data_IF_562409369759
#
_entry.id   IF_562409369759
#
_cell.length_a   1.000
_cell.length_b   1.000
_cell.length_c   1.000
_cell.angle_alpha   90.00
_cell.angle_beta   90.00
_cell.angle_gamma   90.00
#
_symmetry.space_group_name_H-M   'P 1'
#
loop_
_entity.id
_entity.type
_entity.pdbx_description
1 polymer ?
#
# COMPACT_ATOMS: atom_id res chain seq x y z
N UNK A 1 -2.09 23.72 -5.24
CA UNK A 1 -0.88 24.58 -4.68
C UNK A 1 0.58 23.13 -5.14
N UNK A 2 1.10 22.82 -5.88
CA UNK A 2 1.72 21.74 -6.17
C UNK A 2 2.78 21.81 -5.01
N UNK A 3 3.39 20.84 -4.23
CA UNK A 3 4.16 20.80 -3.54
C UNK A 3 5.24 20.35 -3.57
N UNK A 4 6.37 21.14 -3.81
CA UNK A 4 8.03 21.00 -4.21
C UNK A 4 8.53 20.44 -3.26
N UNK A 5 8.15 18.88 -3.25
CA UNK A 5 8.60 17.96 -2.98
C UNK A 5 10.29 17.66 -3.16
N UNK A 6 10.93 18.55 -3.95
CA UNK A 6 12.15 18.32 -4.72
C UNK A 6 13.46 18.55 -3.68
N UNK A 7 13.23 19.45 -2.69
CA UNK A 7 13.78 19.95 -1.59
C UNK A 7 14.20 18.79 -0.77
N UNK A 8 13.29 17.94 -0.47
CA UNK A 8 13.82 16.55 0.41
C UNK A 8 14.62 15.57 0.64
N UNK A 9 15.03 14.85 -0.98
CA UNK A 9 15.59 14.02 -1.68
C UNK A 9 16.91 13.64 -1.48
N UNK A 10 17.74 13.44 -1.68
CA UNK A 10 19.17 13.08 -2.07
C UNK A 10 18.99 11.95 -3.47
N UNK A 11 18.01 12.58 -4.69
CA UNK A 11 18.15 11.90 -5.65
C UNK A 11 19.49 10.96 -6.36
N UNK A 12 19.38 10.10 -6.66
CA UNK A 12 20.12 8.81 -7.37
C UNK A 12 19.23 8.78 -8.74
N UNK A 13 19.85 9.29 -9.76
CA UNK A 13 19.50 9.08 -11.12
C UNK A 13 20.27 7.57 -11.38
N UNK A 14 19.09 6.76 -11.52
CA UNK A 14 19.79 5.56 -12.50
C UNK A 14 19.32 5.58 -13.47
N UNK A 15 20.43 5.98 -14.40
CA UNK A 15 20.90 5.70 -15.85
C UNK A 15 20.94 4.65 -15.96
N UNK A 16 19.31 4.43 -17.11
CA UNK A 16 19.61 2.72 -17.70
C UNK A 16 20.55 2.82 -19.47
N UNK A 17 21.86 2.25 -19.06
CA UNK A 17 22.87 2.26 -20.56
C UNK A 17 22.35 1.11 -21.08
N UNK A 18 21.44 1.41 -22.36
CA UNK A 18 21.24 0.67 -23.33
C UNK A 18 22.35 0.46 -24.16
N UNK A 19 23.18 -0.57 -23.99
CA UNK A 19 24.61 -0.98 -24.75
C UNK A 19 23.94 -2.19 -25.48
N UNK A 20 24.00 -1.36 -27.02
CA UNK A 20 24.03 -2.34 -28.12
C UNK A 20 24.51 -1.54 -29.18
N UNK A 21 25.95 -1.35 -29.36
CA UNK A 21 26.55 -2.11 -30.63
C UNK A 21 28.39 -1.25 -30.42
N UNK A 22 28.71 -2.32 -30.94
CA UNK A 22 30.67 -1.99 -31.42
C UNK A 22 31.13 -1.00 -32.01
N UNK A 23 31.86 0.07 -31.10
CA UNK A 23 32.42 1.14 -31.50
C UNK A 23 34.23 0.91 -30.86
N UNK A 24 34.92 0.55 -31.79
CA UNK A 24 36.22 0.73 -31.82
C UNK A 24 37.25 1.36 -30.39
N UNK A 25 38.37 0.96 -30.00
CA UNK A 25 38.98 1.75 -29.30
C UNK A 25 40.00 2.55 -29.83
N UNK A 26 39.74 3.83 -29.41
CA UNK A 26 41.19 4.63 -29.70
C UNK A 26 41.28 5.01 -27.93
N UNK A 27 42.31 4.50 -27.72
CA UNK A 27 42.61 5.36 -26.51
C UNK A 27 43.38 6.76 -26.46
N UNK A 28 42.50 8.02 -25.66
CA UNK A 28 42.91 9.25 -25.58
C UNK A 28 42.96 9.39 -24.33
N UNK A 29 43.93 10.06 -23.80
CA UNK A 29 44.24 10.30 -22.53
C UNK A 29 43.42 11.10 -21.70
N UNK A 30 43.56 11.11 -20.11
CA UNK A 30 43.02 11.52 -18.96
C UNK A 30 42.34 12.62 -19.40
N UNK A 31 41.41 13.32 -19.06
CA UNK A 31 40.60 14.27 -18.63
C UNK A 31 39.25 14.61 -17.85
N UNK A 32 39.74 15.20 -16.13
CA UNK A 32 38.71 15.56 -15.40
C UNK A 32 37.23 15.16 -15.35
N UNK A 33 36.76 13.98 -14.18
CA UNK A 33 35.92 14.09 -13.51
C UNK A 33 35.30 15.16 -13.10
N UNK A 34 34.00 15.88 -14.38
CA UNK A 34 33.53 16.89 -14.20
C UNK A 34 32.29 16.26 -13.27
N UNK A 35 32.70 16.71 -11.79
CA UNK A 35 31.78 16.63 -10.55
C UNK A 35 30.85 17.47 -10.78
N UNK A 36 29.48 16.99 -10.91
CA UNK A 36 28.64 18.22 -11.24
C UNK A 36 27.93 18.24 -9.92
N UNK A 37 28.70 19.27 -9.04
CA UNK A 37 28.35 19.54 -7.99
C UNK A 37 26.19 19.58 -7.49
N UNK A 38 26.35 18.51 -6.52
CA UNK A 38 25.07 18.90 -6.09
C UNK A 38 24.68 19.78 -5.75
N UNK A 39 23.34 20.25 -6.41
CA UNK A 39 23.08 21.44 -6.18
C UNK A 39 22.75 21.81 -4.48
N UNK A 40 23.25 23.00 -4.33
CA UNK A 40 23.22 23.38 -2.71
C UNK A 40 21.69 23.93 -2.15
N UNK A 41 21.07 22.50 -1.36
CA UNK A 41 19.75 22.96 -0.98
C UNK A 41 19.92 24.73 0.57
N UNK A 42 19.33 25.21 -0.32
CA UNK A 42 19.02 26.25 0.57
C UNK A 42 17.79 25.80 1.65
N UNK A 43 17.46 25.61 3.00
CA UNK A 43 16.70 25.25 3.23
C UNK A 43 16.32 24.03 3.69
N UNK A 44 16.35 23.53 5.02
CA UNK A 44 15.96 22.07 5.13
C UNK A 44 14.70 22.09 4.90
N UNK A 45 13.78 21.45 3.54
CA UNK A 45 12.31 21.52 4.15
C UNK A 45 11.72 20.71 5.05
N UNK A 46 10.61 20.95 6.22
CA UNK A 46 10.44 20.13 6.70
C UNK A 46 9.80 18.49 6.59
N UNK A 47 9.67 17.46 7.37
CA UNK A 47 9.34 16.14 6.84
C UNK A 47 7.79 16.52 6.05
N UNK A 48 7.59 15.61 5.52
CA UNK A 48 6.39 15.51 4.90
C UNK A 48 5.72 14.30 5.76
N UNK A 49 4.24 15.47 5.90
CA UNK A 49 3.33 13.94 6.77
C UNK A 49 2.27 13.13 5.41
N UNK A 50 2.40 12.14 5.61
CA UNK A 50 1.48 11.11 5.15
C UNK A 50 0.10 11.01 6.14
N UNK A 51 -0.98 10.56 5.27
CA UNK A 51 -2.09 10.70 5.54
C UNK A 51 -2.88 9.10 5.24
N UNK A 52 -2.48 7.85 6.10
CA UNK A 52 -2.72 6.39 5.97
C UNK A 52 -4.47 6.42 6.03
N UNK A 53 -5.34 6.13 5.00
CA UNK A 53 -6.76 5.57 5.21
C UNK A 53 -6.31 3.92 6.07
N UNK A 54 -7.08 3.69 6.97
CA UNK A 54 -6.98 3.13 8.24
C UNK A 54 -8.13 1.69 7.40
N UNK A 55 -7.89 0.54 7.78
CA UNK A 55 -9.37 -0.22 7.17
C UNK A 55 -10.50 -0.45 8.44
N UNK A 56 -11.24 -0.49 8.15
CA UNK A 56 -12.65 -0.66 8.55
C UNK A 56 -12.42 -2.28 8.54
N UNK A 57 -13.38 -2.80 9.97
CA UNK A 57 -13.64 -3.77 10.40
C UNK A 57 -14.59 -4.08 9.19
N UNK A 58 -15.50 -5.44 8.61
CA UNK A 58 -16.14 -5.81 7.70
C UNK A 58 -17.73 -5.81 8.07
N UNK A 59 -17.56 -6.16 9.65
CA UNK A 59 -18.88 -6.74 10.94
C UNK A 59 -19.12 -5.93 11.88
N UNK A 60 -17.80 -5.76 12.62
CA UNK A 60 -18.03 -4.83 14.04
C UNK A 60 -18.10 -3.58 13.69
N UNK A 61 -18.73 -2.83 14.87
CA UNK A 61 -18.05 -1.59 15.42
C UNK A 61 -16.87 -1.09 15.81
N UNK A 62 -16.12 -0.24 15.06
CA UNK A 62 -14.39 -0.09 15.48
C UNK A 62 -14.29 -0.12 16.63
N UNK A 63 -13.69 0.04 17.42
CA UNK A 63 -13.08 0.37 18.85
C UNK A 63 -11.76 1.56 18.78
N UNK A 64 -12.08 2.38 19.51
CA UNK A 64 -10.82 3.58 19.75
C UNK A 64 -10.42 3.60 20.94
N UNK A 65 -9.38 3.48 21.35
CA UNK A 65 -8.55 3.56 22.97
C UNK A 65 -7.42 4.57 22.63
N UNK A 66 -7.61 5.75 24.04
CA UNK A 66 -6.27 6.65 23.48
C UNK A 66 -5.12 5.92 24.40
N UNK A 67 -3.47 5.98 24.40
CA UNK A 67 -2.99 5.69 25.46
C UNK A 67 -1.80 7.44 24.99
N UNK A 68 -2.00 8.09 26.18
CA UNK A 68 -1.18 9.57 25.97
C UNK A 68 -1.96 10.41 25.61
N UNK A 69 -1.69 11.74 25.52
CA UNK A 69 -3.13 12.65 25.57
C UNK A 69 -3.48 13.08 23.95
N UNK A 70 -4.09 12.92 23.94
CA UNK A 70 -5.41 13.84 22.80
C UNK A 70 -6.41 14.60 23.05
N UNK A 71 -6.32 15.73 22.04
CA UNK A 71 -7.23 16.94 22.40
C UNK A 71 -7.94 16.81 20.67
N UNK A 72 -9.10 17.22 21.02
CA UNK A 72 -10.47 16.89 20.11
C UNK A 72 -10.76 18.34 20.17
N UNK A 73 -10.41 19.58 19.19
CA UNK A 73 -11.18 20.56 19.34
C UNK A 73 -12.42 20.60 18.65
N UNK A 74 -13.46 21.03 19.29
CA UNK A 74 -14.53 21.43 18.24
C UNK A 74 -14.85 22.64 18.06
N UNK A 75 -16.04 23.71 17.11
CA UNK A 75 -16.09 24.67 17.87
C UNK A 75 -16.60 25.22 18.81
N UNK A 76 -17.12 24.28 19.97
CA UNK A 76 -17.40 25.20 21.22
C UNK A 76 -17.28 24.76 22.52
N UNK A 77 -16.04 23.51 22.35
CA UNK A 77 -15.28 22.63 22.93
C UNK A 77 -14.03 22.22 23.08
N UNK A 78 -13.42 22.32 23.75
CA UNK A 78 -11.95 21.30 23.52
C UNK A 78 -11.90 20.36 24.55
N UNK A 79 -11.90 18.91 24.03
CA UNK A 79 -11.74 17.81 25.10
C UNK A 79 -10.28 17.47 25.08
N UNK A 80 -10.21 16.86 26.15
CA UNK A 80 -8.67 16.18 26.31
C UNK A 80 -9.06 14.48 26.98
N UNK A 81 -8.77 13.96 25.90
CA UNK A 81 -8.92 12.33 26.36
C UNK A 81 -7.00 11.53 26.26
N UNK A 82 -7.35 11.30 27.24
CA UNK A 82 -6.27 9.85 27.60
C UNK A 82 -6.43 8.78 27.97
N UNK A 83 -5.18 7.80 28.26
CA UNK A 83 -5.36 6.45 28.54
C UNK A 83 -7.07 6.51 29.63
N UNK A 84 -7.30 7.08 30.65
CA UNK A 84 -8.43 6.96 31.20
C UNK A 84 -10.15 6.87 31.12
N UNK A 85 -9.90 7.75 29.44
CA UNK A 85 -11.02 7.57 28.79
C UNK A 85 -11.62 6.48 28.50
N UNK A 86 -11.15 5.34 28.33
CA UNK A 86 -10.89 3.71 28.18
C UNK A 86 -11.40 3.96 27.15
N UNK A 87 -12.28 2.78 26.63
CA UNK A 87 -12.45 2.15 25.02
C UNK A 87 -13.39 2.87 24.63
N UNK A 88 -13.39 3.61 23.11
CA UNK A 88 -14.64 4.05 22.57
C UNK A 88 -15.20 2.69 21.44
N UNK A 89 -16.32 2.57 21.50
CA UNK A 89 -17.17 1.96 19.83
C UNK A 89 -17.60 3.25 19.09
N UNK A 90 -17.48 2.97 18.29
CA UNK A 90 -17.90 4.04 17.24
C UNK A 90 -18.62 3.47 16.44
N UNK A 91 -20.40 4.22 16.31
CA UNK A 91 -21.24 4.07 15.66
C UNK A 91 -21.87 5.57 14.52
N UNK A 92 -20.97 5.02 13.39
CA UNK A 92 -20.93 5.75 12.60
C UNK A 92 -22.43 5.92 12.03
N UNK A 93 -23.12 7.19 11.59
CA UNK A 93 -24.38 7.65 11.49
C UNK A 93 -24.04 8.47 9.90
N UNK A 94 -25.51 9.25 9.31
CA UNK A 94 -24.96 9.05 7.97
C UNK A 94 -24.32 10.44 8.03
N UNK A 95 -24.45 11.31 9.22
CA UNK A 95 -24.45 12.84 9.40
C UNK A 95 -23.48 12.97 10.46
N UNK A 96 -23.23 12.00 11.09
CA UNK A 96 -22.39 12.15 12.97
C UNK A 96 -21.90 10.57 13.31
N UNK A 97 -20.75 10.89 13.68
CA UNK A 97 -20.29 10.20 14.30
C UNK A 97 -20.36 10.34 15.77
N UNK A 98 -20.58 8.88 16.44
CA UNK A 98 -21.11 8.40 18.06
C UNK A 98 -19.93 8.16 18.44
N UNK A 99 -19.09 8.43 19.50
CA UNK A 99 -17.66 7.43 19.92
C UNK A 99 -18.84 7.31 21.97
N UNK A 100 -19.05 6.32 22.00
CA UNK A 100 -19.58 5.78 23.36
C UNK A 100 -18.93 4.99 23.97
N UNK A 101 -18.36 5.54 24.65
CA UNK A 101 -17.20 4.64 25.81
C UNK A 101 -18.37 4.37 27.42
N UNK A 102 -17.65 4.21 28.05
CA UNK A 102 -18.25 3.99 29.42
C UNK A 102 -18.68 5.02 30.26
N UNK A 103 -17.42 6.23 30.08
CA UNK A 103 -17.88 6.97 30.68
C UNK A 103 -18.19 8.22 30.38
N UNK A 104 -18.35 8.43 28.69
CA UNK A 104 -18.13 9.56 28.33
C UNK A 104 -19.02 8.93 26.82
N UNK A 105 -19.41 9.88 26.19
CA UNK A 105 -20.26 9.66 25.43
C UNK A 105 -20.71 11.27 24.48
N UNK A 106 -19.72 10.92 23.72
CA UNK A 106 -20.29 11.90 22.44
C UNK A 106 -20.90 11.74 21.11
N UNK A 107 -21.96 12.65 20.81
CA UNK A 107 -22.68 12.39 20.07
C UNK A 107 -22.67 14.07 19.27
N UNK A 108 -21.77 13.82 17.92
CA UNK A 108 -21.20 15.04 17.56
C UNK A 108 -22.08 15.36 16.67
N UNK A 109 -23.25 15.69 16.26
CA UNK A 109 -24.04 16.16 15.55
C UNK A 109 -23.40 17.42 14.34
N UNK A 110 -23.35 17.37 13.02
CA UNK A 110 -22.22 17.64 12.48
C UNK A 110 -21.21 17.71 12.98
N UNK A 111 -20.27 16.18 12.56
CA UNK A 111 -19.08 16.72 11.59
C UNK A 111 -18.59 15.82 10.40
N UNK A 112 -18.18 16.08 9.46
CA UNK A 112 -18.07 15.47 8.70
C UNK A 112 -16.38 15.08 8.70
N UNK A 113 -15.77 15.23 10.41
CA UNK A 113 -14.32 14.81 10.35
C UNK A 113 -14.47 15.14 11.63
N UNK A 114 -13.90 14.28 12.76
CA UNK A 114 -13.40 14.09 13.82
C UNK A 114 -11.66 14.21 14.15
N UNK A 115 -11.24 15.36 14.05
CA UNK A 115 -9.34 15.01 14.44
C UNK A 115 -9.16 15.25 15.57
N UNK A 116 -8.13 13.87 16.33
CA UNK A 116 -7.78 13.97 17.76
C UNK A 116 -5.76 14.33 17.19
N UNK A 117 -6.17 15.34 17.88
CA UNK A 117 -4.50 16.12 17.55
C UNK A 117 -3.37 15.20 18.67
N UNK A 118 -2.41 14.58 18.67
CA UNK A 118 -1.37 14.49 19.67
C UNK A 118 -0.44 15.51 20.39
N UNK A 119 -0.85 15.54 22.02
CA UNK A 119 -0.08 16.79 22.31
C UNK A 119 1.29 15.95 23.21
N UNK A 120 1.32 15.04 23.27
CA UNK A 120 2.35 14.65 23.97
C UNK A 120 3.50 13.86 23.44
N UNK A 121 5.11 14.02 23.23
CA UNK A 121 5.43 13.15 22.72
C UNK A 121 5.01 11.59 23.37
N UNK A 122 5.27 10.74 21.47
CA UNK A 122 4.68 9.52 21.78
C UNK A 122 3.75 9.07 21.75
N UNK A 123 2.55 10.23 22.39
CA UNK A 123 1.33 9.57 22.49
C UNK A 123 0.75 8.61 21.06
N UNK A 124 -0.21 7.51 21.73
CA UNK A 124 -0.57 6.25 20.81
C UNK A 124 -2.05 6.24 20.82
N UNK A 125 -2.63 5.58 19.93
CA UNK A 125 -3.91 5.16 19.85
C UNK A 125 -4.00 3.84 19.36
N UNK A 126 -5.24 3.21 19.66
CA UNK A 126 -5.27 1.91 19.49
C UNK A 126 -6.64 1.82 18.81
N UNK A 127 -6.26 1.70 17.23
CA UNK A 127 -7.55 1.67 16.31
C UNK A 127 -7.81 -0.27 15.99
N UNK A 128 -8.82 -0.69 16.22
CA UNK A 128 -9.28 -2.10 15.99
C UNK A 128 -8.18 -2.91 16.65
N UNK A 129 -7.39 -2.51 17.58
CA UNK A 129 -6.24 -3.67 17.98
C UNK A 129 -4.70 -3.27 17.42
N UNK A 130 -4.62 -2.39 16.62
CA UNK A 130 -3.52 -1.88 15.87
C UNK A 130 -3.03 -0.66 16.25
N UNK A 131 -1.87 -0.36 17.05
CA UNK A 131 -1.27 0.64 17.75
C UNK A 131 -0.58 1.25 16.94
N UNK A 132 -1.12 3.14 16.94
CA UNK A 132 -0.49 4.00 15.79
C UNK A 132 -0.37 5.21 16.49
N UNK A 133 0.58 5.82 16.35
CA UNK A 133 0.75 6.88 16.69
C UNK A 133 0.44 8.80 15.50
N UNK A 134 0.96 9.98 16.06
CA UNK A 134 0.28 10.87 15.46
C UNK A 134 -0.84 11.35 15.67
N UNK A 135 -1.56 11.96 14.60
CA UNK A 135 -3.37 12.39 14.31
C UNK A 135 -3.60 11.39 14.10
N UNK A 136 -5.07 11.43 14.42
CA UNK A 136 -6.07 10.25 14.29
C UNK A 136 -7.57 11.24 13.45
N UNK A 137 -8.16 11.39 12.56
CA UNK A 137 -9.14 11.89 11.88
C UNK A 137 -10.14 10.92 11.53
N UNK A 138 -11.43 10.88 12.18
CA UNK A 138 -12.34 10.04 12.29
C UNK A 138 -13.37 10.46 10.93
N UNK A 139 -13.70 10.44 9.47
CA UNK A 139 -14.39 10.68 8.72
C UNK A 139 -16.18 9.99 8.63
N UNK A 140 -16.82 10.43 8.88
CA UNK A 140 -18.43 9.96 8.44
C UNK A 140 -18.76 10.22 6.75
N UNK A 141 -19.25 9.48 6.21
CA UNK A 141 -19.56 9.61 5.02
C UNK A 141 -20.76 8.34 4.47
N UNK A 142 -22.02 9.15 4.23
CA UNK A 142 -23.39 7.87 3.92
C UNK A 142 -23.22 6.88 5.31
N UNK A 143 -22.75 7.08 6.16
CA UNK A 143 -23.27 5.88 7.09
C UNK A 143 -22.04 4.88 7.50
N UNK A 144 -20.79 5.06 6.68
CA UNK A 144 -19.54 4.55 6.97
C UNK A 144 -18.90 5.47 7.40
N UNK A 145 -17.80 4.76 8.39
CA UNK A 145 -16.59 5.57 8.82
C UNK A 145 -15.48 5.44 8.12
N UNK A 146 -14.81 6.11 8.22
CA UNK A 146 -13.33 6.31 7.61
C UNK A 146 -12.27 6.91 8.33
N UNK A 147 -10.91 5.87 9.40
CA UNK A 147 -9.93 6.12 10.02
C UNK A 147 -9.11 6.59 8.68
N UNK A 148 -8.49 8.08 8.97
CA UNK A 148 -7.36 8.56 8.69
C UNK A 148 -5.68 8.48 9.79
N UNK A 149 -4.93 8.17 9.48
CA UNK A 149 -3.82 8.14 10.53
C UNK A 149 -3.00 9.28 9.85
N UNK A 150 -2.29 10.77 10.39
CA UNK A 150 -1.45 11.75 10.00
C UNK A 150 -0.57 11.53 10.69
N UNK A 151 0.48 11.19 10.20
CA UNK A 151 1.83 11.08 10.12
C UNK A 151 2.96 11.08 9.86
N UNK A 152 4.58 12.06 10.17
CA UNK A 152 5.52 11.87 9.56
C UNK A 152 6.33 10.57 8.65
N UNK A 153 6.62 11.16 7.70
CA UNK A 153 7.18 10.20 6.39
C UNK A 153 7.90 8.90 7.32
N UNK A 154 9.01 9.13 7.60
CA UNK A 154 9.38 8.20 8.70
C UNK A 154 9.31 7.22 9.57
N UNK A 155 8.19 7.68 10.33
CA UNK A 155 7.29 7.23 11.09
C UNK A 155 6.71 6.30 10.28
N UNK A 156 5.92 6.63 9.12
CA UNK A 156 4.99 5.78 8.63
C UNK A 156 6.27 4.93 8.39
N UNK A 157 6.99 4.75 7.71
CA UNK A 157 7.87 4.41 6.66
C UNK A 157 8.38 3.22 7.75
N UNK A 158 8.29 3.07 9.45
CA UNK A 158 9.11 2.37 10.43
C UNK A 158 8.03 1.16 10.58
N UNK A 159 6.85 1.88 10.41
CA UNK A 159 5.70 1.02 10.23
C UNK A 159 5.46 -0.10 9.42
N UNK A 160 5.73 0.63 7.81
CA UNK A 160 5.77 -0.40 6.62
C UNK A 160 6.34 -1.43 6.62
N UNK A 161 7.57 -0.83 6.56
CA UNK A 161 9.23 -1.78 6.22
C UNK A 161 8.70 -3.20 6.74
N UNK A 162 8.86 -3.03 7.90
CA UNK A 162 8.64 -4.02 8.79
C UNK A 162 7.38 -5.17 8.61
N UNK A 163 6.35 -4.46 8.19
CA UNK A 163 4.73 -5.12 7.94
C UNK A 163 4.71 -5.73 6.42
N UNK A 164 5.81 -5.20 5.33
CA UNK A 164 5.86 -5.81 3.80
C UNK A 164 6.91 -6.53 4.35
N UNK A 165 7.93 -6.50 5.00
CA UNK A 165 9.45 -7.52 4.57
C UNK A 165 9.66 -7.70 5.82
N UNK A 166 10.54 -9.49 6.37
CA UNK A 166 10.71 -9.88 7.45
C UNK A 166 12.64 -9.10 7.21
N UNK A 167 11.88 -8.32 8.80
CA UNK A 167 13.21 -7.52 9.06
C UNK A 167 13.84 -7.84 10.27
N UNK A 168 13.80 -9.36 10.39
CA UNK A 168 14.36 -9.99 12.02
C UNK A 168 15.70 -11.16 11.79
N UNK A 169 16.19 -11.45 10.65
CA UNK A 169 17.42 -11.72 10.59
C UNK A 169 18.20 -10.97 9.63
N UNK A 170 19.67 -11.02 9.77
CA UNK A 170 20.78 -9.65 9.36
C UNK A 170 20.44 -10.41 8.12
N UNK A 171 20.45 -11.48 7.30
CA UNK A 171 20.60 -12.00 6.10
C UNK A 171 19.46 -10.75 4.85
N UNK A 172 18.31 -10.64 5.49
CA UNK A 172 17.63 -9.28 4.87
C UNK A 172 18.16 -8.09 4.43
N UNK A 173 19.18 -8.10 5.52
CA UNK A 173 19.44 -6.00 6.13
C UNK A 173 19.56 -5.03 4.52
N UNK A 174 19.96 -5.44 3.25
CA UNK A 174 20.33 -4.84 2.17
C UNK A 174 18.47 -5.10 1.48
N UNK A 175 18.11 -5.89 1.63
CA UNK A 175 16.88 -5.92 1.37
C UNK A 175 15.63 -5.19 1.89
N UNK A 176 15.80 -5.05 3.16
CA UNK A 176 15.09 -4.08 4.44
C UNK A 176 15.49 -2.74 3.87
N UNK A 177 16.47 -2.73 3.80
CA UNK A 177 17.13 -1.37 3.21
C UNK A 177 16.88 -0.85 1.65
N UNK A 178 16.36 -1.60 0.99
CA UNK A 178 15.92 -1.37 -0.83
C UNK A 178 14.29 -1.41 -0.58
N UNK A 179 13.62 -2.11 0.49
CA UNK A 179 12.37 -1.41 0.88
C UNK A 179 12.06 -0.59 0.96
N UNK A 180 13.03 0.30 2.03
CA UNK A 180 12.37 1.16 2.92
C UNK A 180 12.65 2.58 1.75
N UNK A 181 14.04 2.15 0.89
CA UNK A 181 13.31 3.10 -0.07
C UNK A 181 12.48 2.64 -1.11
N UNK A 182 12.30 2.01 -1.47
CA UNK A 182 11.22 1.78 -2.31
C UNK A 182 9.74 2.12 -1.90
N UNK A 183 9.32 1.94 -0.64
CA UNK A 183 8.33 2.64 -0.04
C UNK A 183 8.09 3.97 0.34
N UNK A 184 9.63 4.32 0.14
CA UNK A 184 9.23 6.11 0.74
C UNK A 184 9.14 6.43 -0.64
N UNK A 185 9.75 5.84 -1.70
CA UNK A 185 9.22 6.57 -3.52
C UNK A 185 7.99 6.54 -3.72
N UNK A 186 7.43 5.27 -3.31
CA UNK A 186 5.38 5.14 -3.09
C UNK A 186 5.08 5.77 -2.85
N UNK A 187 5.39 5.77 -1.38
CA UNK A 187 4.61 6.73 -0.40
C UNK A 187 4.46 8.18 -1.06
N UNK A 188 5.48 8.98 -1.48
CA UNK A 188 6.03 10.30 -1.87
C UNK A 188 5.59 10.50 -3.49
N UNK A 189 4.85 9.27 -4.36
CA UNK A 189 4.59 9.36 -5.70
C UNK A 189 2.95 9.78 -5.05
N UNK A 190 1.98 8.82 -3.76
CA UNK A 190 1.11 8.74 -3.35
C UNK A 190 0.68 10.09 -2.80
N UNK A 191 1.85 11.27 -2.26
CA UNK A 191 1.46 12.56 -1.97
C UNK A 191 1.04 13.32 -3.18
N UNK A 192 2.09 13.45 -3.98
CA UNK A 192 1.29 13.85 -5.46
C UNK A 192 0.44 13.22 -6.17
N UNK A 193 -0.32 12.25 -5.81
CA UNK A 193 -1.45 10.77 -6.59
C UNK A 193 -2.32 10.59 -5.76
N UNK A 194 -2.80 11.40 -4.63
CA UNK A 194 -3.44 10.85 -3.14
C UNK A 194 -5.14 10.04 -3.85
N UNK A 195 -5.15 8.90 -2.87
CA UNK A 195 -6.34 8.36 -3.47
C UNK A 195 -7.37 8.65 -2.92
N UNK A 196 -7.58 9.66 -2.22
CA UNK A 196 -8.86 10.85 -1.94
C UNK A 196 -8.33 11.90 -1.56
N UNK A 197 -9.54 13.06 -1.53
CA UNK A 197 -9.10 13.87 -0.77
C UNK A 197 -8.89 13.94 0.18
N UNK A 198 -9.21 13.04 1.50
CA UNK A 198 -9.15 12.90 2.64
C UNK A 198 -7.79 12.58 2.88
N UNK A 199 -7.01 11.06 1.90
CA UNK A 199 -6.15 10.95 2.64
C UNK A 199 -5.07 10.36 1.53
N UNK A 200 -4.08 9.80 1.42
CA UNK A 200 -2.96 10.16 0.37
C UNK A 200 -2.53 8.33 -0.09
N UNK A 201 -3.02 7.15 0.99
CA UNK A 201 -2.47 5.59 0.72
C UNK A 201 -3.33 4.87 1.79
N UNK A 202 -3.75 3.54 0.94
CA UNK A 202 -4.43 2.95 1.84
C UNK A 202 -3.59 1.91 2.85
N UNK A 203 -3.67 1.88 3.82
CA UNK A 203 -3.13 0.75 5.26
C UNK A 203 -2.84 -1.01 4.82
N UNK A 204 -3.11 -1.15 3.68
CA UNK A 204 -3.44 -2.11 3.25
C UNK A 204 -3.17 -2.75 2.05
N UNK A 205 -3.41 -4.18 1.52
CA UNK A 205 -2.24 -4.41 -0.28
C UNK A 205 -3.03 -3.43 -0.83
N UNK A 206 -3.75 -2.95 -0.98
CA UNK A 206 -4.38 -1.50 -2.13
C UNK A 206 -2.77 -0.91 -2.79
N UNK A 207 -2.31 -0.58 -1.58
CA UNK A 207 -1.45 0.45 -1.79
C UNK A 207 -0.01 -0.05 -0.59
N UNK A 208 0.00 0.24 0.71
CA UNK A 208 0.70 -0.23 1.29
C UNK A 208 0.82 -1.10 2.83
N UNK A 209 1.10 -2.27 3.41
CA UNK A 209 0.79 -2.45 4.72
C UNK A 209 1.41 -1.45 5.59
N UNK A 210 0.39 -1.18 6.04
CA UNK A 210 0.61 0.02 7.36
C UNK A 210 0.00 -0.44 8.96
N UNK A 211 0.88 -0.92 9.53
CA UNK A 211 0.33 -1.95 10.88
C UNK A 211 0.69 -0.94 11.68
N UNK A 212 0.89 0.17 12.05
CA UNK A 212 1.38 1.43 12.76
C UNK A 212 3.03 1.26 13.37
N UNK A 213 2.84 0.75 14.86
CA UNK A 213 4.24 0.60 15.54
C UNK A 213 4.41 -0.69 15.99
N UNK A 214 2.78 -1.00 15.96
CA UNK A 214 2.95 -2.34 16.58
C UNK A 214 3.76 -3.86 15.37
N UNK A 215 4.04 -3.85 15.08
CA UNK A 215 5.47 -4.34 14.28
C UNK A 215 6.59 -3.73 14.07
N UNK A 216 7.10 -2.95 15.30
CA UNK A 216 8.17 -2.35 15.26
C UNK A 216 8.99 -3.03 15.27
N UNK A 217 10.29 -3.08 14.28
CA UNK A 217 11.66 -3.59 14.06
C UNK A 217 12.97 -3.03 14.17
N UNK A 218 14.17 -2.82 14.59
CA UNK A 218 14.84 -2.58 15.06
C UNK A 218 16.15 -2.06 13.65
N UNK A 219 16.18 -2.99 12.83
CA UNK A 219 16.22 -3.49 12.02
C UNK A 219 15.59 -2.33 10.48
N UNK A 220 14.31 -2.69 10.68
CA UNK A 220 13.67 -1.61 10.01
C UNK A 220 13.33 -0.33 10.32
N UNK A 221 13.62 0.19 11.56
CA UNK A 221 14.14 1.50 11.89
C UNK A 221 15.34 2.10 11.69
N UNK A 222 16.65 1.07 11.83
CA UNK A 222 18.15 1.42 11.15
C UNK A 222 17.80 1.92 9.85
N UNK A 223 17.24 0.94 8.92
CA UNK A 223 16.82 0.94 7.47
C UNK A 223 16.28 2.24 7.04
N UNK A 224 15.20 2.58 7.45
CA UNK A 224 14.68 3.80 7.43
C UNK A 224 15.16 5.07 7.48
N UNK A 225 15.93 5.35 8.77
CA UNK A 225 17.14 6.52 9.58
C UNK A 225 18.05 6.62 8.56
N UNK A 226 18.75 5.41 8.00
CA UNK A 226 19.99 5.64 7.36
C UNK A 226 19.89 5.59 5.59
N UNK A 227 18.42 5.17 5.05
CA UNK A 227 18.08 5.95 3.97
C UNK A 227 17.50 7.04 4.12
N UNK A 228 17.00 7.78 5.29
CA UNK A 228 16.23 9.16 5.52
C UNK A 228 16.35 9.74 4.12
N UNK A 229 15.23 10.47 3.69
CA UNK A 229 15.35 10.93 2.60
C UNK A 229 15.87 10.71 1.14
N UNK A 230 15.78 9.01 0.71
CA UNK A 230 16.48 8.55 -0.14
C UNK A 230 15.40 7.61 -1.17
N UNK A 231 14.99 8.83 -2.53
CA UNK A 231 13.54 8.14 -3.09
C UNK A 231 14.39 7.87 -3.98
N UNK A 232 13.86 6.94 -4.99
CA UNK A 232 13.60 6.93 -6.27
C UNK A 232 12.96 7.88 -7.43
N UNK A 233 13.36 8.28 -7.95
CA UNK A 233 12.54 9.15 -9.25
C UNK A 233 12.82 8.89 -10.86
N UNK A 234 11.95 9.06 -11.30
CA UNK A 234 11.59 8.94 -13.08
C UNK A 234 11.22 11.28 -13.09
N UNK A 235 11.96 11.45 -14.79
CA UNK A 235 11.58 12.50 -14.80
C UNK A 235 11.42 13.66 -13.97
N UNK A 236 12.22 13.78 -12.61
CA UNK A 236 11.78 14.48 -11.09
C UNK A 236 10.66 14.32 -10.72
N UNK A 237 10.31 13.07 -10.81
CA UNK A 237 9.19 12.98 -10.46
C UNK A 237 9.37 11.84 -9.29
N UNK A 238 8.91 11.60 -8.27
CA UNK A 238 8.71 10.60 -7.11
C UNK A 238 8.32 9.01 -8.43
N UNK A 239 9.38 8.16 -8.29
CA UNK A 239 8.83 7.26 -9.11
C UNK A 239 7.79 6.27 -8.19
N UNK A 240 6.74 5.51 -9.56
CA UNK A 240 5.57 4.80 -8.68
C UNK A 240 6.58 3.26 -8.46
N UNK A 241 6.67 3.01 -7.53
CA UNK A 241 7.70 2.06 -6.96
C UNK A 241 6.83 0.18 -6.76
N UNK A 242 6.12 -0.14 -7.28
CA UNK A 242 5.48 -1.15 -6.90
C UNK A 242 6.08 -2.70 -6.56
N UNK A 243 6.17 -3.11 -5.50
CA UNK A 243 6.71 -4.21 -5.00
C UNK A 243 5.85 -5.52 -4.79
N UNK A 244 6.04 -6.81 -4.89
CA UNK A 244 5.53 -8.04 -4.01
C UNK A 244 6.56 -8.85 -2.98
N UNK A 245 5.74 -9.44 -3.11
CA UNK A 245 6.26 -11.20 -2.35
C UNK A 245 7.47 -12.04 -3.10
N UNK A 246 6.15 -12.36 -4.01
CA UNK A 246 7.14 -13.61 -5.29
C UNK A 246 6.55 -13.47 -6.28
N UNK A 247 7.78 -13.32 -7.23
CA UNK A 247 6.61 -13.15 -8.81
C UNK A 247 6.62 -14.65 -9.36
N UNK A 248 6.89 -15.70 -9.06
CA UNK A 248 6.80 -17.20 -9.81
C UNK A 248 7.93 -17.12 -10.91
N UNK A 249 9.47 -16.35 -10.15
CA UNK A 249 10.21 -16.18 -11.79
C UNK A 249 10.26 -15.08 -12.59
N UNK A 250 9.17 -14.40 -13.14
CA UNK A 250 9.11 -13.91 -13.95
C UNK A 250 8.18 -12.22 -13.63
N UNK A 251 8.99 -11.11 -13.79
CA UNK A 251 7.88 -9.67 -13.23
C UNK A 251 7.28 -9.44 -14.22
N UNK A 252 6.26 -8.87 -13.86
CA UNK A 252 4.87 -8.46 -14.38
C UNK A 252 5.28 -6.99 -14.68
N UNK A 253 4.86 -6.71 -16.25
CA UNK A 253 5.16 -5.77 -17.27
C UNK A 253 3.69 -4.67 -16.00
N UNK A 254 3.99 -3.51 -16.39
CA UNK A 254 3.17 -2.55 -16.03
C UNK A 254 2.88 -2.00 -17.36
N UNK A 255 1.51 -1.87 -17.95
CA UNK A 255 1.20 -1.54 -19.24
C UNK A 255 1.43 0.01 -18.79
N UNK A 256 1.95 0.80 -19.78
CA UNK A 256 2.17 2.60 -19.77
C UNK A 256 1.93 2.79 -20.99
N UNK A 257 1.34 4.03 -20.42
CA UNK A 257 0.60 5.42 -21.87
C UNK A 257 2.16 5.51 -23.21
N UNK A 258 3.02 4.68 -22.83
CA UNK A 258 3.91 4.56 -24.19
C UNK A 258 3.87 3.51 -24.49
N UNK A 259 3.30 2.49 -24.20
CA UNK A 259 2.86 1.18 -24.84
C UNK A 259 1.79 1.26 -26.26
N UNK A 260 0.89 2.28 -25.78
CA UNK A 260 0.18 2.51 -27.03
C UNK A 260 0.91 3.70 -27.88
N UNK A 261 2.24 4.19 -27.93
CA UNK A 261 2.62 4.75 -28.97
C UNK A 261 4.24 4.42 -29.65
N UNK A 262 4.48 3.03 -28.69
CA UNK A 262 5.73 3.05 -29.48
C UNK A 262 6.16 0.92 -29.04
N UNK A 263 5.45 0.06 -29.62
CA UNK A 263 5.24 -1.24 -28.97
C UNK A 263 6.30 -1.80 -29.07
N UNK A 264 7.88 -1.65 -29.98
CA UNK A 264 8.82 -2.27 -30.58
C UNK A 264 9.66 -1.95 -29.12
N UNK A 265 9.87 -1.18 -28.50
CA UNK A 265 11.23 -0.94 -27.63
C UNK A 265 11.69 -1.23 -26.53
N UNK A 266 10.55 -1.18 -25.98
CA UNK A 266 10.16 -2.00 -24.22
C UNK A 266 10.09 -3.04 -23.94
N UNK A 267 11.14 -3.40 -23.24
CA UNK A 267 11.55 -4.77 -22.45
C UNK A 267 10.33 -5.67 -22.19
N UNK A 268 9.84 -6.45 -22.98
CA UNK A 268 8.30 -7.29 -22.66
C UNK A 268 8.33 -7.38 -21.28
N UNK A 269 9.18 -8.06 -20.28
CA UNK A 269 9.17 -8.28 -19.30
C UNK A 269 10.80 -8.04 -18.64
N UNK A 270 10.65 -8.06 -17.12
CA UNK A 270 11.45 -8.05 -16.45
C UNK A 270 11.51 -9.41 -15.91
N UNK A 271 12.80 -9.67 -15.77
CA UNK A 271 13.27 -10.86 -14.91
C UNK A 271 13.93 -10.44 -13.89
N UNK A 272 13.54 -11.49 -12.47
CA UNK A 272 14.74 -11.19 -11.99
C UNK A 272 16.24 -11.73 -12.20
N UNK A 273 16.80 -10.70 -12.50
CA UNK A 273 17.95 -10.63 -13.31
C UNK A 273 19.10 -9.92 -11.98
N UNK A 274 19.45 -10.89 -11.89
CA UNK A 274 21.01 -11.35 -11.14
C UNK A 274 21.46 -12.07 -11.16
N UNK A 275 22.68 -11.86 -12.11
CA UNK A 275 24.31 -13.00 -12.14
C UNK A 275 23.36 -14.40 -12.55
N UNK A 276 21.86 -14.49 -13.73
CA UNK A 276 21.52 -15.89 -14.04
C UNK A 276 20.71 -16.75 -13.26
N UNK A 277 20.63 -16.11 -11.80
CA UNK A 277 20.12 -16.80 -10.62
C UNK A 277 18.56 -16.20 -10.63
N UNK A 278 17.82 -16.80 -10.48
CA UNK A 278 15.68 -16.75 -10.15
C UNK A 278 15.89 -17.26 -8.86
N UNK A 279 16.61 -15.98 -8.35
CA UNK A 279 16.61 -15.55 -6.68
C UNK A 279 15.12 -16.16 -6.09
N UNK A 280 13.78 -15.80 -6.79
CA UNK A 280 12.86 -16.19 -6.62
C UNK A 280 12.01 -17.36 -5.98
N UNK A 281 13.19 -18.66 -6.62
CA UNK A 281 12.75 -19.48 -6.49
C UNK A 281 13.26 -20.76 -5.30
N UNK A 282 13.73 -20.07 -4.81
CA UNK A 282 13.95 -20.06 -3.08
C UNK A 282 13.01 -19.74 -1.86
N UNK A 283 11.69 -19.26 -2.52
CA UNK A 283 10.93 -18.37 -2.28
C UNK A 283 10.08 -19.20 -1.07
N UNK A 284 9.47 -19.87 -0.25
CA UNK A 284 8.81 -20.49 0.14
C UNK A 284 7.18 -20.73 -0.35
N UNK A 285 6.98 -19.10 -1.42
CA UNK A 285 6.02 -18.49 -1.65
C UNK A 285 6.21 -18.83 -3.42
N UNK A 286 7.07 -19.47 -4.01
CA UNK A 286 7.41 -20.17 -5.35
C UNK A 286 6.10 -20.69 -5.84
N UNK A 287 6.04 -21.68 -5.29
CA UNK A 287 5.39 -22.57 -5.86
C UNK A 287 3.77 -23.10 -4.76
N UNK A 288 3.32 -22.84 -4.40
CA UNK A 288 1.75 -23.72 -3.68
C UNK A 288 0.67 -24.07 -4.56
N UNK A 289 0.15 -25.10 -3.49
CA UNK A 289 -1.45 -25.41 -4.25
C UNK A 289 -2.21 -25.27 -3.22
N UNK A 290 -3.61 -24.54 -3.63
CA UNK A 290 -4.69 -24.62 -2.82
C UNK A 290 -5.62 -25.61 -3.21
N UNK A 291 -6.96 -25.81 -2.51
CA UNK A 291 -7.96 -26.47 -2.94
C UNK A 291 -8.97 -26.35 -2.45
N UNK A 292 -9.91 -25.78 -3.53
CA UNK A 292 -11.44 -25.17 -3.34
C UNK A 292 -12.68 -26.31 -3.87
N UNK A 293 -13.91 -26.06 -2.85
CA UNK A 293 -14.95 -26.96 -3.48
C UNK A 293 -15.75 -26.09 -4.97
N UNK A 294 -16.49 -26.49 -5.81
CA UNK A 294 -17.45 -26.08 -6.88
C UNK A 294 -18.14 -24.71 -5.96
N UNK A 295 -18.52 -25.27 -4.40
CA UNK A 295 -19.98 -24.34 -4.12
C UNK A 295 -19.06 -23.70 -3.48
N UNK A 296 -17.78 -23.15 -3.03
CA UNK A 296 -16.51 -22.19 -2.80
C UNK A 296 -16.59 -21.19 -3.54
N UNK A 297 -16.52 -21.66 -5.29
CA UNK A 297 -15.92 -20.95 -6.23
C UNK A 297 -17.33 -20.18 -6.61
N UNK A 298 -18.49 -20.87 -6.45
CA UNK A 298 -20.03 -20.66 -6.92
C UNK A 298 -20.24 -19.22 -5.82
N UNK A 299 -20.27 -19.92 -4.65
CA UNK A 299 -19.74 -18.47 -3.27
C UNK A 299 -18.85 -17.44 -3.71
N UNK A 300 -17.95 -17.11 -4.28
CA UNK A 300 -16.84 -15.97 -4.59
C UNK A 300 -17.47 -15.50 -5.78
N UNK A 301 -18.33 -16.36 -6.74
CA UNK A 301 -18.67 -15.50 -8.27
C UNK A 301 -20.00 -14.76 -7.61
N UNK A 302 -20.40 -15.34 -6.69
CA UNK A 302 -21.78 -14.28 -6.48
C UNK A 302 -21.47 -13.01 -5.66
N UNK A 303 -20.53 -13.35 -4.44
CA UNK A 303 -19.52 -12.47 -3.71
C UNK A 303 -18.90 -11.17 -4.49
N UNK A 304 -18.72 -12.09 -5.53
CA UNK A 304 -17.97 -10.39 -6.62
C UNK A 304 -18.89 -10.22 -7.93
N UNK A 305 -19.88 -10.28 -7.46
CA UNK A 305 -21.08 -10.20 -8.47
C UNK A 305 -21.29 -10.72 -9.85
N UNK A 306 -20.28 -11.70 -9.96
CA UNK A 306 -20.56 -12.13 -11.60
C UNK A 306 -21.66 -12.92 -11.89
N UNK A 307 -22.67 -13.73 -10.84
CA UNK A 307 -24.00 -14.23 -10.73
C UNK A 307 -24.74 -13.24 -9.86
N UNK A 308 -25.78 -13.41 -10.45
CA UNK A 308 -27.19 -12.88 -9.29
C UNK A 308 -27.21 -14.10 -8.25
N UNK A 309 -28.21 -13.63 -7.08
CA UNK A 309 -28.62 -14.36 -6.00
C UNK A 309 -29.00 -14.95 -6.44
N UNK A 310 -30.42 -15.09 -7.03
CA UNK A 310 -31.34 -16.31 -7.36
C UNK A 310 -30.54 -16.94 -8.42
N UNK A 311 -29.54 -16.74 -9.46
CA UNK A 311 -29.30 -17.96 -10.37
C UNK A 311 -27.93 -19.36 -8.93
N UNK A 312 -27.57 -18.43 -8.33
CA UNK A 312 -26.40 -18.34 -7.01
C UNK A 312 -27.43 -19.79 -6.21
N UNK A 313 -28.65 -19.60 -5.60
CA UNK A 313 -29.34 -20.27 -5.15
C UNK A 313 -29.70 -21.48 -6.01
N UNK A 314 -30.54 -21.45 -7.38
CA UNK A 314 -30.80 -22.20 -7.90
C UNK A 314 -29.81 -23.35 -7.96
N UNK A 315 -28.52 -22.81 -8.71
CA UNK A 315 -27.69 -23.88 -9.00
C UNK A 315 -26.67 -24.86 -7.46
N UNK A 316 -27.21 -24.05 -6.21
CA UNK A 316 -26.68 -24.77 -5.17
C UNK A 316 -27.83 -26.01 -4.58
N UNK A 317 -29.27 -25.39 -5.24
CA UNK A 317 -30.57 -26.42 -4.81
C UNK A 317 -30.31 -27.53 -5.87
N UNK A 318 -29.82 -27.51 -7.31
CA UNK A 318 -30.63 -28.59 -8.53
C UNK A 318 -28.94 -29.57 -8.38
N UNK A 319 -27.82 -28.70 -7.83
CA UNK A 319 -26.60 -29.31 -8.26
C UNK A 319 -25.87 -28.38 -9.58
N UNK A 320 -24.74 -29.04 -9.66
CA UNK A 320 -24.58 -27.90 -11.20
C UNK A 320 -23.12 -28.25 -11.35
N UNK A 321 -22.46 -28.61 -12.55
CA UNK A 321 -21.14 -28.85 -13.19
C UNK A 321 -20.78 -27.61 -13.54
N UNK A 322 -19.27 -27.63 -12.87
CA UNK A 322 -18.45 -26.36 -12.95
C UNK A 322 -16.64 -27.10 -13.83
N UNK A 323 -16.55 -26.26 -14.47
CA UNK A 323 -15.29 -26.17 -15.44
C UNK A 323 -14.60 -24.96 -14.71
N UNK A 324 -13.60 -24.74 -15.05
CA UNK A 324 -12.43 -23.79 -15.58
C UNK A 324 -11.50 -23.94 -16.53
N UNK A 325 -11.54 -23.18 -17.52
CA UNK A 325 -11.01 -22.89 -18.26
C UNK A 325 -9.71 -21.86 -18.18
N UNK A 326 -8.55 -21.59 -18.79
CA UNK A 326 -7.40 -20.02 -18.52
C UNK A 326 -7.62 -19.71 -20.52
N UNK A 327 -8.06 -19.00 -20.67
CA UNK A 327 -8.66 -18.00 -21.70
C UNK A 327 -7.43 -17.04 -22.46
N UNK A 328 -6.25 -16.77 -21.21
CA UNK A 328 -5.48 -15.76 -21.31
C UNK A 328 -4.44 -15.66 -20.42
N UNK A 329 -3.21 -15.54 -20.72
CA UNK A 329 -2.23 -15.77 -20.00
C UNK A 329 -1.09 -14.30 -21.05
N UNK A 330 -0.69 -13.51 -19.88
CA UNK A 330 0.63 -12.33 -20.07
C UNK A 330 1.58 -13.55 -20.51
N UNK A 331 2.86 -12.47 -20.76
CA UNK A 331 4.17 -12.84 -21.11
C UNK A 331 5.08 -13.72 -19.54
N UNK A 332 4.23 -13.02 -18.83
CA UNK A 332 5.54 -14.01 -17.59
C UNK A 332 4.48 -15.55 -17.25
N UNK A 333 3.31 -15.20 -17.62
CA UNK A 333 2.36 -16.46 -17.48
C UNK A 333 1.65 -16.36 -16.48
N UNK A 334 1.59 -14.81 -15.63
CA UNK A 334 0.16 -14.53 -15.30
C UNK A 334 -1.38 -14.84 -16.31
N UNK A 335 -1.94 -15.77 -15.35
CA UNK A 335 -3.71 -15.76 -16.18
C UNK A 335 -3.78 -14.46 -16.18
N UNK A 336 -4.39 -13.85 -17.03
CA UNK A 336 -5.10 -12.46 -17.41
C UNK A 336 -6.61 -12.73 -17.60
N UNK A 337 -7.09 -14.03 -17.89
CA UNK A 337 -8.53 -14.16 -18.18
C UNK A 337 -8.87 -15.63 -18.06
N UNK A 338 -9.39 -16.09 -17.12
CA UNK A 338 -10.04 -17.37 -16.78
C UNK A 338 -12.07 -17.29 -17.66
N UNK A 339 -12.21 -18.51 -17.93
CA UNK A 339 -13.63 -18.95 -18.32
C UNK A 339 -14.20 -19.59 -16.68
N UNK A 340 -15.06 -19.88 -16.52
CA UNK A 340 -15.59 -20.09 -15.67
C UNK A 340 -16.92 -20.99 -16.37
N UNK A 341 -17.23 -22.22 -16.73
CA UNK A 341 -18.03 -22.76 -17.15
C UNK A 341 -19.29 -23.40 -16.16
N UNK A 342 -20.08 -23.23 -15.94
CA UNK A 342 -21.61 -23.81 -15.28
C UNK A 342 -22.29 -24.12 -15.92
N UNK A 343 -22.70 -25.66 -15.86
CA UNK A 343 -23.71 -25.86 -17.35
C UNK A 343 -23.26 -25.73 -18.40
N UNK A 344 -24.32 -24.71 -18.41
CA UNK A 344 -24.34 -24.31 -20.10
C UNK A 344 -23.77 -23.01 -20.32
N UNK A 345 -23.86 -22.50 -19.04
CA UNK A 345 -23.14 -21.21 -19.05
C UNK A 345 -21.99 -20.50 -18.91
N UNK A 346 -21.82 -19.35 -19.41
CA UNK A 346 -19.70 -19.17 -19.41
C UNK A 346 -19.63 -18.04 -19.06
N UNK A 347 -18.78 -17.54 -18.00
CA UNK A 347 -18.92 -16.86 -16.85
C UNK A 347 -17.24 -16.51 -17.41
N UNK A 348 -16.68 -15.16 -17.96
CA UNK A 348 -15.28 -15.05 -18.05
C UNK A 348 -14.98 -13.89 -16.74
N UNK A 349 -13.85 -14.17 -16.18
CA UNK A 349 -13.40 -13.54 -15.12
C UNK A 349 -11.97 -13.10 -15.52
N UNK A 350 -11.79 -11.84 -14.93
CA UNK A 350 -10.68 -11.59 -15.38
C UNK A 350 -9.86 -10.55 -14.15
N UNK A 351 -8.67 -10.27 -14.48
CA UNK A 351 -8.19 -9.03 -13.74
C UNK A 351 -7.98 -9.62 -11.90
N UNK A 352 -7.86 -9.14 -10.73
CA UNK A 352 -8.08 -9.14 -9.44
C UNK A 352 -9.27 -10.12 -9.12
N UNK A 353 -10.42 -10.34 -9.87
CA UNK A 353 -11.31 -11.20 -9.26
C UNK A 353 -11.14 -12.65 -9.85
N UNK A 354 -10.37 -12.93 -10.54
CA UNK A 354 -9.71 -14.42 -10.51
C UNK A 354 -9.17 -14.66 -9.23
N UNK A 355 -8.61 -13.84 -8.52
CA UNK A 355 -8.04 -14.39 -7.14
C UNK A 355 -8.92 -14.62 -6.32
N UNK A 356 -9.62 -13.70 -6.24
CA UNK A 356 -11.07 -13.12 -5.14
C UNK A 356 -12.06 -14.43 -5.36
N UNK A 357 -12.48 -14.89 -6.42
CA UNK A 357 -12.80 -16.41 -6.99
C UNK A 357 -12.66 -17.37 -6.83
N UNK A 358 -11.38 -17.64 -7.40
CA UNK A 358 -10.28 -18.99 -6.73
C UNK A 358 -9.13 -18.75 -5.95
#
# INVERSE_FOLDING_TARGET
MKRNLHKYFRYTTIRFWLSGSLALIVAVGCSSSSKLGAPSVSGISPEPLIRAGLPNPPVENSRLKFDGTYVLELEEARYQLDGDAGIFELIPRENQIVLKGERRYFSLETPKSLTFKATSPGAKFVWNGIVFTGDLTLVSNNGKLQAVNRVPMETYLAGVVPSEIPSYQTEYKSAVYAQAVAARSYALFRLDNPVSPLFDVWADERDQVYSGVSKASPMATEAVNNTRGMALTESGRSAQTLYHSSSGGILERIPTAADSLNPVGTPAVAYDITDGQQNDKVSPYYRWVESRTAEEILQNLQREKIIEPVQFATWLDNGFDLRIDIAERSESGRVGQLVIAIDKQTLPVSGLAIRRVL
#
